data_IF_560135042941
#
_entry.id   IF_560135042941
#
_cell.length_a   1.000
_cell.length_b   1.000
_cell.length_c   1.000
_cell.angle_alpha   90.00
_cell.angle_beta   90.00
_cell.angle_gamma   90.00
#
_symmetry.space_group_name_H-M   'P 1'
#
loop_
_entity.id
_entity.type
_entity.pdbx_description
1 polymer ?
#
# COMPACT_ATOMS: atom_id res chain seq x y z
N UNK A 1 13.92 -12.45 -6.17
CA UNK A 1 13.16 -11.57 -5.44
C UNK A 1 12.03 -10.85 -5.72
N UNK A 2 10.71 -10.86 -4.94
CA UNK A 2 9.77 -9.83 -5.51
C UNK A 2 9.82 -8.94 -5.42
N UNK A 3 9.50 -7.78 -6.14
CA UNK A 3 8.73 -6.78 -5.41
C UNK A 3 7.67 -6.42 -6.17
N UNK A 4 7.35 -5.27 -4.88
CA UNK A 4 6.15 -4.36 -5.21
C UNK A 4 6.19 -3.26 -5.67
N UNK A 5 5.59 -2.31 -6.18
CA UNK A 5 5.25 -0.87 -6.37
C UNK A 5 4.34 -0.19 -5.28
N UNK A 6 5.16 1.04 -4.32
CA UNK A 6 4.15 1.41 -3.46
C UNK A 6 4.30 2.72 -4.05
N UNK A 7 3.19 4.05 -3.69
CA UNK A 7 3.29 5.36 -3.49
C UNK A 7 3.47 5.66 -2.31
N UNK A 8 3.79 6.67 -2.67
CA UNK A 8 4.10 7.23 -0.76
C UNK A 8 4.02 9.14 -1.15
N UNK A 9 3.94 9.76 -0.11
CA UNK A 9 4.30 10.89 -0.18
C UNK A 9 5.03 11.51 1.69
N UNK A 10 5.55 12.76 1.92
CA UNK A 10 5.40 13.29 3.05
C UNK A 10 4.74 14.40 3.54
N UNK A 11 3.78 14.17 4.76
CA UNK A 11 3.34 14.74 5.53
C UNK A 11 3.68 15.33 6.68
N UNK A 12 4.33 16.37 6.89
CA UNK A 12 4.68 16.91 8.21
C UNK A 12 6.05 16.32 8.19
N UNK A 13 5.85 15.25 9.64
CA UNK A 13 7.46 14.84 9.83
C UNK A 13 6.84 12.90 9.45
N UNK A 14 5.60 12.74 8.50
CA UNK A 14 5.16 11.23 8.58
C UNK A 14 5.29 11.26 7.31
N UNK A 15 5.33 9.73 7.27
CA UNK A 15 5.81 9.55 5.61
C UNK A 15 4.50 7.78 5.79
N UNK A 16 3.48 8.59 4.33
CA UNK A 16 2.09 7.83 4.02
C UNK A 16 2.01 7.64 2.54
N UNK A 17 1.58 6.29 2.92
CA UNK A 17 2.14 5.55 1.69
C UNK A 17 0.82 4.49 1.53
N UNK A 18 0.96 3.31 0.36
CA UNK A 18 0.42 2.21 0.06
C UNK A 18 0.77 2.00 -1.14
N UNK A 19 0.15 0.00 -1.29
CA UNK A 19 0.97 -0.08 -2.73
C UNK A 19 -0.20 -0.19 -3.57
N UNK A 20 0.53 -0.04 -4.26
CA UNK A 20 -0.10 0.12 -6.29
C UNK A 20 -1.17 -0.38 -6.34
N UNK A 21 -0.91 -1.88 -6.11
CA UNK A 21 -2.20 -2.82 -6.12
C UNK A 21 -3.09 -3.08 -5.44
N UNK A 22 -3.41 -2.30 -4.44
CA UNK A 22 -4.01 -2.09 -2.96
C UNK A 22 -3.98 -0.70 -2.41
N UNK A 23 -4.65 0.28 -3.30
CA UNK A 23 -4.77 1.62 -2.99
C UNK A 23 -6.08 2.14 -1.61
N UNK A 24 -6.44 0.92 -1.06
CA UNK A 24 -7.82 0.94 -0.23
C UNK A 24 -6.89 0.52 1.00
N UNK A 25 -6.34 0.56 1.18
CA UNK A 25 -5.09 0.39 2.35
C UNK A 25 -3.95 0.69 2.77
N UNK A 26 -4.28 2.05 3.05
CA UNK A 26 -2.94 3.19 3.32
C UNK A 26 -2.36 3.06 4.59
N UNK A 27 -0.81 3.04 5.11
CA UNK A 27 -0.67 2.93 6.20
C UNK A 27 0.50 4.41 6.44
N UNK A 28 1.14 4.46 7.65
CA UNK A 28 1.90 5.76 8.10
C UNK A 28 3.31 5.38 8.71
N UNK A 29 4.10 5.92 8.77
CA UNK A 29 5.55 5.73 9.41
C UNK A 29 6.21 7.13 9.67
N UNK A 30 6.95 7.11 10.24
CA UNK A 30 7.68 7.90 11.12
C UNK A 30 8.89 8.11 9.91
N UNK A 31 9.43 7.00 9.56
CA UNK A 31 10.60 7.32 8.54
C UNK A 31 10.04 6.19 7.31
N UNK A 32 10.75 6.46 6.43
CA UNK A 32 10.64 5.77 5.07
C UNK A 32 10.80 3.71 5.09
N UNK A 33 11.83 3.52 5.94
CA UNK A 33 11.86 2.54 6.14
C UNK A 33 10.68 1.63 6.91
N UNK A 34 10.03 2.58 8.27
CA UNK A 34 9.36 2.14 9.01
C UNK A 34 7.69 2.09 8.17
N UNK A 35 7.38 3.43 7.06
CA UNK A 35 6.67 3.19 6.46
C UNK A 35 6.62 1.54 5.53
N UNK A 36 7.62 1.34 5.13
CA UNK A 36 7.90 0.32 4.26
C UNK A 36 7.40 -0.68 4.79
N UNK A 37 8.09 -1.35 6.22
CA UNK A 37 8.08 -2.29 6.99
C UNK A 37 6.61 -2.61 7.21
N UNK A 38 5.34 -1.48 7.64
CA UNK A 38 4.07 -1.74 7.68
C UNK A 38 3.19 -1.93 6.32
N UNK A 39 4.19 -1.23 4.78
CA UNK A 39 3.49 -1.91 3.71
C UNK A 39 3.68 -2.93 3.89
N UNK A 40 4.79 -3.95 4.32
CA UNK A 40 4.97 -5.44 3.93
C UNK A 40 4.23 -6.55 5.03
N UNK A 41 3.80 -5.75 5.93
CA UNK A 41 2.98 -6.27 7.04
C UNK A 41 1.49 -6.26 6.07
N UNK A 42 0.79 -5.47 5.17
CA UNK A 42 -0.29 -5.14 5.12
C UNK A 42 0.09 -6.33 4.08
N UNK A 43 1.04 -6.41 3.11
CA UNK A 43 1.26 -7.51 1.79
C UNK A 43 1.18 -8.74 2.30
N UNK A 44 1.28 -8.95 3.09
CA UNK A 44 1.21 -10.56 3.91
C UNK A 44 -0.03 -10.45 4.34
N UNK A 45 -0.76 -9.41 4.93
CA UNK A 45 -1.36 -10.37 5.11
C UNK A 45 -2.93 -9.87 4.28
N UNK A 46 -2.53 -9.29 3.27
CA UNK A 46 -3.21 -9.20 1.45
C UNK A 46 -3.18 -11.14 1.01
N UNK A 47 -1.96 -11.19 1.17
CA UNK A 47 -1.69 -12.28 0.08
C UNK A 47 -1.75 -13.75 1.36
N UNK A 48 -1.77 -13.38 2.47
CA UNK A 48 -2.77 -15.02 3.11
C UNK A 48 -4.10 -14.91 2.95
N UNK A 49 -4.54 -14.08 2.81
CA UNK A 49 -5.98 -13.95 2.32
C UNK A 49 -6.78 -13.70 3.56
N UNK A 50 -5.96 -13.20 4.88
CA UNK A 50 -7.14 -12.68 5.90
C UNK A 50 -7.87 -11.25 5.89
N UNK A 51 -7.60 -10.89 4.62
CA UNK A 51 -8.04 -9.34 4.51
C UNK A 51 -9.82 -10.06 3.10
N UNK A 52 -10.89 -9.99 4.00
CA UNK A 52 -11.90 -11.05 2.54
C UNK A 52 -12.03 -10.04 1.47
N UNK A 53 -11.17 -8.95 1.02
CA UNK A 53 -11.92 -7.62 0.17
C UNK A 53 -10.76 -7.69 -0.17
N UNK A 54 -10.27 -7.89 -1.54
CA UNK A 54 -9.17 -7.43 -2.05
C UNK A 54 -9.62 -6.74 -3.28
N UNK A 55 -9.12 -5.60 -3.36
CA UNK A 55 -9.22 -4.43 -3.96
C UNK A 55 -8.73 -4.77 -5.77
N UNK A 56 -9.17 -4.08 -6.96
CA UNK A 56 -8.58 -4.73 -8.15
C UNK A 56 -9.03 -2.89 -8.69
N UNK A 57 -7.91 -2.91 -9.65
CA UNK A 57 -7.98 -1.37 -10.23
C UNK A 57 -8.33 -1.83 -11.82
N UNK A 58 -9.41 -0.74 -12.17
CA UNK A 58 -9.80 -1.01 -13.64
C UNK A 58 -10.11 0.16 -13.91
N UNK A 59 -9.78 0.41 -15.42
CA UNK A 59 -9.59 1.33 -16.06
C UNK A 59 -11.55 1.76 -16.77
N UNK A 60 -11.57 3.14 -16.45
CA UNK A 60 -13.06 3.26 -17.05
C UNK A 60 -12.89 4.60 -18.41
N UNK A 61 -13.60 3.92 -19.12
CA UNK A 61 -13.45 5.65 -19.59
C UNK A 61 -14.54 5.93 -19.80
N UNK A 62 -14.11 7.70 -20.08
CA UNK A 62 -15.01 8.21 -20.01
C UNK A 62 -15.54 9.72 -21.22
N UNK A 63 -14.76 9.27 -22.13
CA UNK A 63 -15.02 9.88 -23.06
C UNK A 63 -14.52 9.39 -24.54
#
# INVERSE_FOLDING_TARGET
METKKFIYYQDGDMWIGWLEEYPDYRTQGESLEELEENLRDIYADLSSATIPYVHRVGELRVA
#
